data_IF_083863250586
#
_entry.id   IF_083863250586
#
_cell.length_a   1.000
_cell.length_b   1.000
_cell.length_c   1.000
_cell.angle_alpha   90.00
_cell.angle_beta   90.00
_cell.angle_gamma   90.00
#
_symmetry.space_group_name_H-M   'P 1'
#
loop_
_entity.id
_entity.type
_entity.pdbx_description
1 polymer ?
#
# COMPACT_ATOMS: atom_id res chain seq x y z
N UNK A 1 54.24 -3.64 -9.57
CA UNK A 1 53.10 -4.37 -10.10
C UNK A 1 52.47 -5.49 -9.19
N UNK A 2 51.33 -4.98 -9.49
CA UNK A 2 50.01 -5.50 -8.63
C UNK A 2 50.34 -7.06 -9.26
N UNK A 3 50.37 -7.83 -7.91
CA UNK A 3 50.21 -9.60 -8.45
C UNK A 3 48.79 -9.69 -8.83
N UNK A 4 48.86 -10.53 -10.37
CA UNK A 4 47.48 -10.94 -10.63
C UNK A 4 46.43 -11.69 -9.73
N UNK A 5 47.05 -12.08 -9.06
CA UNK A 5 45.81 -12.84 -7.57
C UNK A 5 45.16 -11.86 -7.25
N UNK A 6 46.06 -11.15 -6.87
CA UNK A 6 45.38 -9.66 -5.60
C UNK A 6 44.63 -8.83 -6.41
N UNK A 7 44.84 -8.71 -8.05
CA UNK A 7 43.65 -8.06 -8.51
C UNK A 7 42.36 -8.54 -8.64
N UNK A 8 42.57 -10.15 -9.35
CA UNK A 8 41.23 -10.86 -8.96
C UNK A 8 40.61 -10.68 -7.95
N UNK A 9 41.57 -11.23 -6.65
CA UNK A 9 40.91 -10.77 -5.31
C UNK A 9 40.17 -9.22 -4.78
N UNK A 10 41.01 -8.43 -5.67
CA UNK A 10 39.82 -7.01 -5.33
C UNK A 10 38.75 -6.96 -6.08
N UNK A 11 38.90 -7.39 -7.75
CA UNK A 11 37.76 -7.22 -8.36
C UNK A 11 36.95 -8.54 -8.20
N UNK A 12 36.81 -9.22 -7.61
CA UNK A 12 35.69 -10.14 -6.92
C UNK A 12 35.27 -9.22 -5.45
N UNK A 13 36.24 -9.16 -4.74
CA UNK A 13 35.75 -8.28 -3.52
C UNK A 13 34.69 -6.83 -3.88
N UNK A 14 35.07 -6.59 -4.60
CA UNK A 14 34.63 -4.94 -5.71
C UNK A 14 32.78 -5.47 -5.88
N UNK A 15 33.10 -6.67 -7.10
CA UNK A 15 31.79 -7.22 -7.37
C UNK A 15 30.71 -7.20 -5.82
N UNK A 16 31.31 -7.93 -5.29
CA UNK A 16 30.75 -9.10 -3.79
C UNK A 16 30.15 -7.86 -2.93
N UNK A 17 30.52 -6.36 -3.01
CA UNK A 17 30.29 -5.45 -2.36
C UNK A 17 29.46 -4.35 -3.43
N UNK A 18 29.81 -4.04 -4.62
CA UNK A 18 28.82 -3.73 -5.50
C UNK A 18 27.71 -4.31 -5.72
N UNK A 19 27.57 -5.06 -6.31
CA UNK A 19 26.26 -6.26 -6.14
C UNK A 19 25.04 -5.84 -5.26
N UNK A 20 25.32 -6.54 -4.15
CA UNK A 20 24.32 -6.16 -3.14
C UNK A 20 24.20 -4.66 -2.99
N UNK A 21 25.05 -3.76 -3.22
CA UNK A 21 24.40 -2.28 -3.13
C UNK A 21 23.36 -1.89 -4.10
N UNK A 22 24.06 -2.22 -5.35
CA UNK A 22 23.23 -1.15 -6.53
C UNK A 22 22.42 -2.71 -7.17
N UNK A 23 22.60 -3.54 -7.36
CA UNK A 23 21.81 -5.00 -7.62
C UNK A 23 20.78 -5.93 -7.18
N UNK A 24 21.11 -5.35 -5.88
CA UNK A 24 19.71 -6.41 -5.28
C UNK A 24 19.45 -5.41 -4.23
N UNK A 25 18.52 -3.98 -4.40
CA UNK A 25 17.82 -3.31 -3.61
C UNK A 25 16.05 -3.91 -4.00
N UNK A 26 15.74 -4.49 -3.78
CA UNK A 26 14.05 -5.46 -4.16
C UNK A 26 13.41 -4.54 -3.23
N UNK A 27 12.44 -3.63 -3.63
CA UNK A 27 11.51 -2.88 -2.60
C UNK A 27 12.50 -1.84 -1.72
N UNK A 28 13.06 -0.76 -2.51
CA UNK A 28 13.32 0.47 -1.72
C UNK A 28 11.52 1.39 -1.12
N UNK A 29 11.87 1.90 -0.37
CA UNK A 29 10.63 2.56 -0.02
C UNK A 29 10.03 3.37 -1.08
N UNK A 30 9.42 2.77 -1.77
CA UNK A 30 8.76 3.55 -2.62
C UNK A 30 7.56 4.50 -2.99
N UNK A 31 6.79 4.21 -1.72
CA UNK A 31 5.69 5.29 -1.54
C UNK A 31 6.53 7.11 -1.36
N UNK A 32 6.43 7.88 -2.20
CA UNK A 32 6.85 9.42 -2.05
C UNK A 32 6.28 10.14 -1.19
N UNK A 33 6.50 10.57 0.21
CA UNK A 33 5.79 11.72 1.06
C UNK A 33 5.08 12.46 0.52
N UNK A 34 6.29 13.22 -0.32
CA UNK A 34 5.61 14.27 -1.07
C UNK A 34 4.62 14.59 -2.12
N UNK A 35 4.49 13.50 -3.04
CA UNK A 35 3.35 13.22 -3.56
C UNK A 35 2.09 12.55 -2.97
N UNK A 36 2.07 11.70 -2.37
CA UNK A 36 1.06 11.22 -1.53
C UNK A 36 0.65 11.70 -0.85
N UNK A 37 1.22 12.35 -0.05
CA UNK A 37 0.42 14.12 1.40
C UNK A 37 0.54 15.07 0.81
N UNK A 38 0.16 15.18 -0.38
CA UNK A 38 0.42 16.59 -1.30
C UNK A 38 -0.61 17.28 -0.74
N UNK A 39 -0.47 18.86 -0.44
CA UNK A 39 -1.69 19.68 0.53
C UNK A 39 -3.05 20.16 -0.16
N UNK A 40 -2.61 20.35 -2.11
CA UNK A 40 -3.08 21.14 -2.42
C UNK A 40 -4.67 19.76 -2.82
N UNK A 41 -5.84 19.80 -2.79
CA UNK A 41 -6.69 18.75 -3.32
C UNK A 41 -6.94 18.50 -4.98
N UNK A 42 -7.48 18.13 -5.32
CA UNK A 42 -7.75 17.63 -6.68
C UNK A 42 -6.92 17.92 -8.10
N UNK A 43 -5.72 17.74 -7.30
CA UNK A 43 -4.01 17.84 -7.64
C UNK A 43 -3.16 16.43 -8.04
N UNK A 44 -3.63 15.74 -7.45
CA UNK A 44 -3.13 13.95 -7.83
C UNK A 44 -3.27 13.47 -8.79
N UNK A 45 -2.41 12.85 -9.38
CA UNK A 45 -2.03 12.57 -10.56
C UNK A 45 -2.37 10.82 -10.35
N UNK A 46 -3.60 10.62 -11.55
CA UNK A 46 -3.80 9.28 -11.64
C UNK A 46 -2.39 8.81 -12.88
N UNK A 47 -1.80 7.94 -12.59
CA UNK A 47 -1.19 7.05 -13.12
C UNK A 47 -0.51 5.52 -13.11
N UNK A 48 0.10 5.01 -13.69
CA UNK A 48 0.07 3.66 -13.93
C UNK A 48 2.17 3.72 -14.50
N UNK A 49 2.49 3.00 -13.80
CA UNK A 49 4.32 3.10 -13.94
C UNK A 49 5.05 2.16 -13.65
N UNK A 50 5.45 1.60 -14.63
CA UNK A 50 6.85 0.49 -13.95
C UNK A 50 7.81 1.64 -13.43
N UNK A 51 8.78 0.74 -12.51
CA UNK A 51 9.50 1.47 -11.86
C UNK A 51 10.90 0.37 -12.22
N UNK A 52 11.85 1.30 -12.15
CA UNK A 52 13.45 0.38 -12.20
C UNK A 52 13.33 -0.82 -11.81
N UNK A 53 13.01 -1.25 -10.91
CA UNK A 53 12.76 -2.82 -9.99
C UNK A 53 11.88 -3.54 -10.57
N UNK A 54 11.33 -3.33 -11.44
CA UNK A 54 10.26 -3.87 -12.34
C UNK A 54 8.82 -3.92 -11.59
N UNK A 55 8.83 -3.24 -10.87
CA UNK A 55 7.55 -3.29 -9.72
C UNK A 55 6.15 -2.33 -10.51
N UNK A 56 5.23 -2.10 -10.34
CA UNK A 56 4.50 -1.07 -10.59
C UNK A 56 4.08 -0.47 -9.40
N UNK A 57 3.96 1.59 -9.64
CA UNK A 57 3.42 2.60 -9.17
C UNK A 57 1.70 2.09 -9.98
N UNK A 58 0.91 2.56 -9.66
CA UNK A 58 -0.54 2.74 -9.77
C UNK A 58 -0.74 4.31 -8.96
N UNK A 59 -1.36 4.96 -9.14
CA UNK A 59 -1.49 6.28 -8.54
C UNK A 59 -3.02 6.18 -8.62
N UNK A 60 -3.76 6.70 -8.12
CA UNK A 60 -5.41 6.72 -8.28
C UNK A 60 -6.14 7.94 -7.42
N UNK A 61 -6.15 8.71 -8.06
CA UNK A 61 -7.34 9.99 -7.40
C UNK A 61 -9.21 9.76 -7.80
N UNK A 62 -9.93 9.08 -6.52
CA UNK A 62 -11.12 9.30 -6.63
C UNK A 62 -11.74 10.27 -5.59
N UNK A 63 -12.79 11.02 -6.51
CA UNK A 63 -13.66 11.96 -5.67
C UNK A 63 -14.86 11.40 -5.26
N UNK A 64 -15.31 11.63 -4.05
CA UNK A 64 -16.17 11.07 -3.04
C UNK A 64 -16.89 12.25 -2.63
N UNK A 65 -18.05 12.73 -3.42
CA UNK A 65 -18.73 13.83 -3.30
C UNK A 65 -19.67 13.72 -1.98
N UNK A 66 -19.71 13.94 -1.21
CA UNK A 66 -20.82 14.03 -0.13
C UNK A 66 -20.01 12.81 1.16
N UNK A 67 -18.79 12.60 1.53
CA UNK A 67 -18.16 11.22 2.10
C UNK A 67 -17.28 12.59 2.72
N UNK A 68 -17.30 11.99 4.20
CA UNK A 68 -16.08 12.90 4.96
C UNK A 68 -15.08 11.49 4.84
N UNK A 69 -13.69 12.07 5.74
CA UNK A 69 -12.97 11.13 5.84
C UNK A 69 -13.24 10.35 7.05
N UNK A 70 -13.88 10.72 7.85
CA UNK A 70 -14.41 10.08 9.29
C UNK A 70 -15.32 8.33 9.04
N UNK A 71 -16.14 8.85 7.54
CA UNK A 71 -17.17 7.85 6.71
C UNK A 71 -16.19 6.69 6.95
N UNK A 72 -15.20 7.15 5.70
CA UNK A 72 -14.34 6.10 5.90
C UNK A 72 -13.34 5.60 6.88
N UNK A 73 -12.90 6.63 7.46
CA UNK A 73 -12.54 5.65 8.93
C UNK A 73 -13.76 4.37 9.27
N UNK A 74 -14.40 4.96 9.44
CA UNK A 74 -15.67 4.09 9.96
C UNK A 74 -15.16 3.13 9.27
N UNK A 75 -15.92 2.93 8.16
CA UNK A 75 -15.99 2.08 7.00
C UNK A 75 -15.16 1.03 7.49
N UNK A 76 -13.88 1.32 7.42
CA UNK A 76 -12.96 0.27 7.88
C UNK A 76 -12.60 -0.06 9.50
N UNK A 77 -12.68 0.62 10.04
CA UNK A 77 -12.60 0.31 11.49
C UNK A 77 -13.88 -0.32 12.24
N UNK A 78 -14.97 0.05 11.78
CA UNK A 78 -16.22 -1.00 12.02
C UNK A 78 -17.51 -1.34 11.52
N UNK A 79 -17.39 -0.80 10.42
CA UNK A 79 -18.63 -1.32 9.58
C UNK A 79 -18.33 -2.54 8.73
N UNK A 80 -17.22 -2.59 8.20
CA UNK A 80 -16.96 -4.14 7.27
C UNK A 80 -16.65 -5.31 7.95
N UNK A 81 -17.62 -6.16 8.28
CA UNK A 81 -16.92 -7.42 9.21
C UNK A 81 -17.53 -8.67 8.52
N UNK A 82 -18.28 -8.62 7.43
CA UNK A 82 -18.76 -9.89 6.64
C UNK A 82 -18.69 -9.79 5.00
N UNK A 83 -18.22 -10.90 4.40
CA UNK A 83 -18.52 -11.21 2.59
C UNK A 83 -19.52 -10.05 2.11
N UNK A 84 -20.94 -10.21 2.94
CA UNK A 84 -21.86 -9.01 2.47
C UNK A 84 -21.28 -7.52 2.35
N UNK A 85 -20.62 -7.37 3.61
CA UNK A 85 -20.55 -5.81 3.36
C UNK A 85 -19.02 -5.26 2.56
N UNK A 86 -18.58 -6.43 2.32
CA UNK A 86 -17.64 -5.94 1.61
C UNK A 86 -17.60 -6.55 -0.15
N UNK A 87 -18.69 -7.62 -0.10
CA UNK A 87 -19.27 -7.29 -1.62
C UNK A 87 -19.84 -6.12 -1.80
N UNK A 88 -20.76 -5.37 -1.21
CA UNK A 88 -21.02 -3.68 -1.44
C UNK A 88 -20.11 -2.64 -1.97
N UNK A 89 -18.67 -3.37 -1.41
CA UNK A 89 -17.92 -2.34 -1.93
C UNK A 89 -17.54 -2.54 -3.62
N UNK A 90 -17.52 -3.84 -4.07
CA UNK A 90 -17.73 -4.12 -5.31
C UNK A 90 -18.44 -5.61 -5.77
N UNK A 91 -19.81 -5.40 -5.86
CA UNK A 91 -20.33 -6.63 -5.91
C UNK A 91 -19.90 -7.89 -7.12
N UNK A 92 -18.90 -7.32 -7.95
CA UNK A 92 -18.64 -8.43 -8.48
C UNK A 92 -17.80 -9.26 -8.49
N UNK A 93 -16.97 -8.45 -7.80
CA UNK A 93 -14.78 -8.47 -7.89
C UNK A 93 -15.18 -9.19 -6.49
N UNK A 94 -15.30 -8.64 -5.47
CA UNK A 94 -15.36 -8.82 -3.85
C UNK A 94 -16.26 -10.45 -3.26
N UNK A 95 -15.33 -11.24 -3.66
CA UNK A 95 -16.24 -12.89 -3.15
C UNK A 95 -16.18 -12.94 -2.14
N UNK A 96 -15.24 -13.06 -1.10
CA UNK A 96 -15.21 -13.79 0.34
C UNK A 96 -13.81 -12.39 1.11
N UNK A 97 -14.23 -12.43 2.10
CA UNK A 97 -13.29 -11.69 3.11
C UNK A 97 -13.45 -12.57 4.64
N UNK A 98 -12.78 -12.43 5.53
CA UNK A 98 -12.79 -12.60 7.09
C UNK A 98 -11.51 -11.61 7.18
N UNK A 99 -11.40 -11.54 9.08
CA UNK A 99 -10.67 -10.86 9.52
C UNK A 99 -9.84 -11.64 10.46
N UNK A 100 -8.25 -11.28 10.41
CA UNK A 100 -7.40 -11.73 11.54
C UNK A 100 -7.10 -10.38 12.31
N UNK A 101 -7.21 -10.32 13.73
CA UNK A 101 -6.73 -9.86 15.32
C UNK A 101 -7.47 -8.41 14.79
N UNK A 102 -8.72 -8.73 14.15
CA UNK A 102 -9.31 -7.47 14.08
C UNK A 102 -10.07 -6.90 15.14
N UNK A 103 -10.12 -5.67 15.88
CA UNK A 103 -10.81 -5.24 17.49
C UNK A 103 -12.24 -3.87 16.70
N UNK A 104 -12.70 -4.01 17.30
CA UNK A 104 -13.78 -2.74 17.30
C UNK A 104 -13.35 -0.98 17.45
N UNK A 105 -13.70 -0.20 16.33
CA UNK A 105 -12.47 0.86 16.21
C UNK A 105 -11.51 1.26 16.02
N UNK A 106 -10.64 -0.33 15.81
CA UNK A 106 -9.33 -0.10 15.59
C UNK A 106 -8.91 -0.96 14.00
N UNK A 107 -8.13 -0.67 12.88
CA UNK A 107 -7.76 -1.47 12.02
C UNK A 107 -6.01 -1.71 12.10
N UNK A 108 -5.07 -0.85 12.47
CA UNK A 108 -3.72 -0.68 12.74
C UNK A 108 -3.39 -2.07 13.57
N UNK A 109 -2.58 -3.21 12.86
CA UNK A 109 -2.62 -5.12 12.97
C UNK A 109 -3.44 -5.98 13.18
N UNK A 110 -4.70 -5.38 12.13
CA UNK A 110 -5.46 -6.27 11.74
C UNK A 110 -4.81 -6.64 9.95
N UNK A 111 -5.56 -7.93 9.67
CA UNK A 111 -5.30 -8.48 8.26
C UNK A 111 -6.36 -8.72 8.10
N UNK A 112 -7.13 -8.18 6.71
CA UNK A 112 -8.12 -8.51 5.67
C UNK A 112 -7.60 -9.33 5.16
N UNK A 113 -8.13 -10.79 5.24
CA UNK A 113 -8.18 -11.96 4.07
C UNK A 113 -9.12 -11.61 3.23
N UNK A 114 -8.96 -11.80 2.30
CA UNK A 114 -10.02 -11.50 0.63
C UNK A 114 -9.66 -12.52 0.11
N UNK A 115 -10.63 -12.95 -0.74
CA UNK A 115 -10.77 -13.26 -2.56
C UNK A 115 -11.55 -12.11 -2.86
N UNK A 116 -10.47 -12.02 -3.87
CA UNK A 116 -11.09 -11.23 -5.09
C UNK A 116 -10.43 -10.72 -6.29
N UNK A 117 -11.52 -10.43 -7.55
CA UNK A 117 -10.72 -10.55 -8.78
C UNK A 117 -9.93 -9.26 -9.02
N UNK A 118 -8.57 -9.44 -9.43
CA UNK A 118 -8.18 -8.50 -9.83
C UNK A 118 -7.76 -8.77 -11.09
N UNK A 119 -8.47 -7.47 -12.09
CA UNK A 119 -8.54 -8.24 -13.51
C UNK A 119 -9.13 -9.12 -13.79
N UNK A 120 -8.88 -10.56 -14.34
CA UNK A 120 -9.64 -11.97 -14.81
C UNK A 120 -9.06 -13.08 -13.67
N UNK A 121 -7.88 -12.64 -12.62
CA UNK A 121 -7.62 -13.52 -12.13
C UNK A 121 -8.00 -13.43 -10.54
N UNK A 122 -8.40 -14.62 -10.27
CA UNK A 122 -8.82 -14.84 -8.04
C UNK A 122 -7.76 -14.26 -7.49
N UNK A 123 -7.71 -13.52 -6.53
CA UNK A 123 -6.57 -13.46 -5.90
C UNK A 123 -6.78 -13.35 -4.37
N UNK A 124 -6.23 -14.68 -3.49
CA UNK A 124 -6.12 -14.45 -2.30
C UNK A 124 -5.03 -13.96 -1.73
N UNK A 125 -5.77 -12.60 -0.93
CA UNK A 125 -4.64 -11.83 -0.80
C UNK A 125 -4.86 -11.61 1.14
N UNK A 126 -3.85 -11.49 1.34
CA UNK A 126 -3.88 -10.81 3.04
C UNK A 126 -3.46 -9.36 3.35
N UNK A 127 -4.21 -8.93 3.01
CA UNK A 127 -4.05 -7.30 3.52
C UNK A 127 -3.85 -6.60 4.89
N UNK A 128 -2.47 -6.62 5.26
CA UNK A 128 -2.15 -6.06 6.51
C UNK A 128 -2.11 -4.61 6.83
N UNK A 129 -2.99 -4.37 7.90
CA UNK A 129 -3.17 -3.08 8.14
C UNK A 129 -1.83 -2.45 9.10
N UNK A 130 -0.98 -1.60 8.67
CA UNK A 130 -0.02 -0.87 9.81
C UNK A 130 0.29 0.35 9.98
N UNK A 131 0.81 0.99 11.02
CA UNK A 131 0.81 2.36 11.20
C UNK A 131 1.09 3.10 9.88
N UNK A 132 0.98 3.98 9.43
CA UNK A 132 1.27 4.68 8.57
C UNK A 132 2.57 5.48 8.80
N UNK A 133 3.35 5.62 9.18
CA UNK A 133 4.61 6.01 10.06
C UNK A 133 5.77 5.31 9.31
N UNK A 134 5.52 3.81 9.17
CA UNK A 134 6.47 2.92 8.81
C UNK A 134 6.43 3.36 7.46
N UNK A 135 5.83 4.39 6.53
CA UNK A 135 5.55 4.97 4.71
C UNK A 135 6.34 6.02 5.26
N UNK A 136 5.28 6.65 6.24
CA UNK A 136 6.14 8.45 6.00
C UNK A 136 6.95 9.33 7.10
N UNK A 137 7.34 8.29 8.47
CA UNK A 137 8.18 7.88 9.56
C UNK A 137 7.20 9.46 10.08
N UNK A 138 6.35 9.01 10.18
CA UNK A 138 5.37 9.76 11.10
C UNK A 138 3.80 9.65 10.76
N UNK A 139 2.82 9.74 11.69
CA UNK A 139 1.70 9.45 11.54
C UNK A 139 0.44 10.84 10.73
N UNK A 140 0.20 10.70 9.44
CA UNK A 140 -0.64 12.25 8.94
C UNK A 140 -2.09 12.41 9.19
N UNK A 141 -2.43 10.97 10.25
CA UNK A 141 -4.00 11.63 10.09
C UNK A 141 -3.70 12.23 11.34
N UNK A 142 -5.41 13.21 11.14
CA UNK A 142 -5.99 14.24 11.60
C UNK A 142 -7.44 13.99 11.61
N UNK A 143 -8.37 15.41 12.40
CA UNK A 143 -9.99 15.08 11.76
C UNK A 143 -10.28 15.09 10.77
N UNK A 144 -9.69 15.91 9.56
CA UNK A 144 -10.05 15.92 7.86
C UNK A 144 -9.22 14.71 7.42
N UNK A 145 -8.46 14.02 7.54
CA UNK A 145 -7.70 13.10 6.84
C UNK A 145 -7.30 11.50 7.56
N UNK A 146 -7.96 11.05 6.76
CA UNK A 146 -8.00 9.23 7.14
C UNK A 146 -6.93 8.82 5.87
N UNK A 147 -5.81 8.35 7.02
CA UNK A 147 -4.62 7.36 6.10
C UNK A 147 -4.86 6.17 6.48
N UNK A 148 -4.74 5.04 5.60
CA UNK A 148 -4.51 4.10 5.82
C UNK A 148 -3.21 3.32 4.71
N UNK A 149 -2.74 2.66 5.46
CA UNK A 149 -1.58 1.84 4.75
C UNK A 149 -1.26 0.42 5.01
N UNK A 150 -0.97 -0.87 3.91
CA UNK A 150 -0.79 -1.93 4.06
C UNK A 150 0.05 -2.50 3.54
N UNK A 151 0.39 -3.87 4.03
CA UNK A 151 0.97 -4.67 3.08
C UNK A 151 0.43 -5.49 2.65
N UNK A 152 0.55 -6.02 1.23
CA UNK A 152 -0.36 -6.98 0.45
C UNK A 152 0.65 -8.07 0.54
N UNK A 153 0.08 -8.94 1.18
CA UNK A 153 0.81 -10.49 0.55
C UNK A 153 -0.22 -11.33 -0.24
N UNK A 154 0.34 -12.87 -0.15
CA UNK A 154 -0.16 -14.01 -0.45
C UNK A 154 -1.02 -14.66 0.28
N UNK A 155 -2.03 -15.19 0.71
CA UNK A 155 -3.08 -15.74 1.67
C UNK A 155 -2.07 -17.19 2.40
N UNK A 156 -2.24 -17.83 1.23
CA UNK A 156 -1.36 -19.23 1.39
C UNK A 156 -0.03 -19.33 1.65
N UNK A 157 0.90 -18.12 0.92
CA UNK A 157 1.79 -18.24 1.22
C UNK A 157 2.69 -16.91 2.15
N UNK A 158 3.71 -17.02 2.61
CA UNK A 158 4.43 -15.58 3.24
C UNK A 158 4.98 -14.75 3.14
N UNK A 159 4.54 -14.49 1.49
CA UNK A 159 4.97 -13.90 0.82
C UNK A 159 4.40 -11.88 0.58
N UNK A 160 5.05 -10.91 0.60
CA UNK A 160 4.32 -9.60 0.67
C UNK A 160 4.69 -9.56 -0.68
N UNK A 161 3.64 -8.71 -1.57
CA UNK A 161 3.80 -8.49 -3.05
C UNK A 161 3.90 -7.48 -3.38
N UNK A 162 2.93 -6.23 -2.69
CA UNK A 162 2.91 -4.75 -2.56
C UNK A 162 2.44 -4.33 -1.07
N UNK A 163 2.91 -3.07 -1.58
CA UNK A 163 2.53 -2.04 -0.57
C UNK A 163 1.48 -1.13 -0.94
N UNK A 164 0.58 -0.50 -0.16
CA UNK A 164 -0.66 0.08 -0.46
C UNK A 164 -0.89 1.35 1.06
N UNK A 165 -1.41 2.45 0.37
CA UNK A 165 -2.14 3.08 0.55
C UNK A 165 -3.11 4.11 0.79
N UNK A 166 -3.82 4.66 1.20
CA UNK A 166 -4.93 5.34 0.48
C UNK A 166 -5.46 6.68 1.76
N UNK A 167 -4.81 7.75 1.21
CA UNK A 167 -5.07 9.07 1.81
C UNK A 167 -6.23 9.88 1.29
N UNK A 168 -7.48 9.67 2.25
CA UNK A 168 -8.95 10.25 2.14
C UNK A 168 -8.73 11.66 3.17
N UNK A 169 -8.66 12.59 2.14
CA UNK A 169 -9.18 14.03 2.58
C UNK A 169 -10.31 15.00 2.89
N UNK A 170 -10.94 15.56 3.34
CA UNK A 170 -11.98 16.23 3.18
C UNK A 170 -11.59 17.11 2.39
N UNK A 171 -12.90 17.39 1.93
CA UNK A 171 -12.48 18.63 0.84
C UNK A 171 -14.22 19.37 0.78
N UNK A 172 -14.33 20.57 0.25
CA UNK A 172 -15.73 21.56 0.24
C UNK A 172 -16.94 20.77 0.39
N UNK A 173 -16.71 19.79 -0.59
CA UNK A 173 -17.98 19.01 -1.50
C UNK A 173 -18.06 17.54 -0.60
N UNK A 174 -17.15 17.10 -0.20
CA UNK A 174 -16.95 16.06 0.76
C UNK A 174 -15.76 15.86 0.84
N UNK A 175 -15.10 14.43 -0.09
CA UNK A 175 -13.71 14.23 0.32
C UNK A 175 -13.05 13.62 -1.29
N UNK A 176 -11.74 13.56 -1.19
CA UNK A 176 -10.77 12.91 -2.25
C UNK A 176 -10.20 11.73 -1.77
N UNK A 177 -10.00 10.72 -2.14
CA UNK A 177 -9.58 9.01 -1.51
C UNK A 177 -7.98 9.38 -2.85
N UNK A 178 -7.15 9.18 -2.36
CA UNK A 178 -5.49 8.99 -3.17
C UNK A 178 -5.02 7.71 -2.63
N UNK A 179 -4.57 6.94 -4.00
CA UNK A 179 -4.25 5.62 -3.64
C UNK A 179 -2.64 5.68 -4.01
#
# INVERSE_FOLDING_TARGET
MMNFKKFIIYCVLALVIIVPIFGLQPFQQTIDADKTLVKQTNIYTTEVRRLPDATYLVAVRTAMPAVKAEMVRWWFTDFMKTTEHYSWWHPRDHVWMDWENKKPGEVIGSSHLVHEYIGSELSKLRIQFIDSSEFFGFNPNDEDTFVICARVGLLEEEINTAKMCHVVRNTQTGAEMRS
#
